data_IF_760074617892
#
_entry.id   IF_760074617892
#
_cell.length_a   1.000
_cell.length_b   1.000
_cell.length_c   1.000
_cell.angle_alpha   90.00
_cell.angle_beta   90.00
_cell.angle_gamma   90.00
#
_symmetry.space_group_name_H-M   'P 1'
#
loop_
_entity.id
_entity.type
_entity.pdbx_description
1 polymer ?
#
# COMPACT_ATOMS: atom_id res chain seq x y z
N UNK A 1 9.20 25.65 -12.46
CA UNK A 1 7.82 26.68 -12.71
C UNK A 1 6.70 25.96 -13.77
N UNK A 2 5.54 25.35 -13.32
CA UNK A 2 4.36 25.49 -13.47
C UNK A 2 3.80 24.57 -12.46
N UNK A 3 2.92 25.18 -11.79
CA UNK A 3 1.98 24.63 -10.32
C UNK A 3 0.44 24.60 -10.61
N UNK A 4 -0.04 23.70 -11.90
CA UNK A 4 -1.52 23.46 -11.19
C UNK A 4 -1.78 22.05 -12.50
N UNK A 5 -2.38 21.67 -11.68
CA UNK A 5 -3.40 19.57 -12.24
C UNK A 5 -4.74 20.31 -13.57
N UNK A 6 -4.46 20.42 -14.93
CA UNK A 6 -6.02 20.31 -15.46
C UNK A 6 -5.49 21.65 -17.14
N UNK A 7 -5.39 21.09 -17.96
CA UNK A 7 -5.09 21.55 -19.22
C UNK A 7 -6.61 21.38 -19.76
N UNK A 8 -7.41 21.56 -20.05
CA UNK A 8 -8.24 22.30 -21.11
C UNK A 8 -9.22 21.74 -21.85
N UNK A 9 -10.56 22.23 -21.68
CA UNK A 9 -11.80 22.19 -22.44
C UNK A 9 -11.43 23.00 -23.19
N UNK A 10 -11.62 22.81 -24.71
CA UNK A 10 -11.70 23.17 -26.12
C UNK A 10 -13.10 23.33 -25.95
N UNK A 11 -14.18 23.85 -26.15
CA UNK A 11 -15.53 24.12 -25.84
C UNK A 11 -15.67 25.18 -26.60
N UNK A 12 -16.25 25.47 -28.11
CA UNK A 12 -16.61 27.03 -28.44
C UNK A 12 -17.65 27.52 -27.84
N UNK A 13 -17.64 28.65 -27.71
CA UNK A 13 -18.37 29.35 -27.05
C UNK A 13 -19.44 30.07 -28.06
N UNK A 14 -20.79 29.76 -28.24
CA UNK A 14 -21.31 30.69 -29.09
C UNK A 14 -22.93 31.29 -28.44
N UNK A 15 -22.63 32.23 -28.14
CA UNK A 15 -24.26 32.54 -27.65
C UNK A 15 -23.77 34.41 -26.90
N UNK A 16 -24.01 35.80 -27.58
CA UNK A 16 -24.32 36.44 -26.94
C UNK A 16 -25.38 37.23 -26.20
N UNK A 17 -25.73 37.11 -25.01
CA UNK A 17 -26.69 37.39 -24.75
C UNK A 17 -26.55 38.86 -24.04
N UNK A 18 -27.54 39.72 -24.51
CA UNK A 18 -27.40 41.15 -23.93
C UNK A 18 -28.64 41.45 -22.72
N UNK A 19 -28.31 41.39 -21.36
CA UNK A 19 -28.56 41.38 -19.87
C UNK A 19 -27.88 42.39 -19.58
N UNK A 20 -28.18 43.38 -18.44
CA UNK A 20 -28.30 44.28 -17.41
C UNK A 20 -27.23 43.83 -16.66
N UNK A 21 -25.90 44.07 -16.40
CA UNK A 21 -25.03 43.80 -15.59
C UNK A 21 -25.26 44.91 -14.46
N UNK A 22 -25.79 43.53 -13.04
CA UNK A 22 -25.68 44.70 -11.64
C UNK A 22 -24.42 44.17 -11.29
N UNK A 23 -24.09 45.63 -10.60
CA UNK A 23 -22.79 45.66 -9.95
C UNK A 23 -22.60 45.64 -8.44
N UNK A 24 -23.07 44.44 -7.95
CA UNK A 24 -22.87 44.19 -6.35
C UNK A 24 -21.58 44.44 -5.62
N UNK A 25 -21.43 45.37 -4.80
CA UNK A 25 -20.15 46.02 -4.24
C UNK A 25 -19.49 44.97 -2.97
N UNK A 26 -19.54 43.67 -3.20
CA UNK A 26 -19.23 43.08 -1.68
C UNK A 26 -17.56 42.70 -2.64
N UNK A 27 -16.50 43.12 -1.46
CA UNK A 27 -14.98 43.31 -1.73
C UNK A 27 -14.95 41.63 -1.44
N UNK A 28 -13.91 40.81 -2.08
CA UNK A 28 -13.79 39.42 -2.01
C UNK A 28 -12.84 39.08 -0.24
N UNK A 29 -13.43 38.50 0.05
CA UNK A 29 -13.12 38.71 1.81
C UNK A 29 -11.56 37.64 1.60
N UNK A 30 -10.41 38.32 2.20
CA UNK A 30 -9.30 37.18 1.94
C UNK A 30 -9.71 35.69 3.12
N UNK A 31 -8.75 34.57 2.63
CA UNK A 31 -8.74 33.41 3.36
C UNK A 31 -8.66 33.67 5.09
N UNK A 32 -9.76 33.70 5.43
CA UNK A 32 -9.72 33.32 7.22
C UNK A 32 -8.68 32.88 7.83
N UNK A 33 -7.82 33.18 8.61
CA UNK A 33 -7.44 32.46 9.76
C UNK A 33 -7.79 31.28 9.91
N UNK A 34 -6.97 29.74 9.43
CA UNK A 34 -7.48 28.63 10.03
C UNK A 34 -7.99 28.33 11.31
N UNK A 35 -9.03 28.39 11.89
CA UNK A 35 -9.16 28.55 13.59
C UNK A 35 -8.22 26.65 13.90
N UNK A 36 -7.70 27.15 14.60
CA UNK A 36 -6.95 26.10 15.80
C UNK A 36 -7.87 25.75 16.74
N UNK A 37 -9.10 26.12 17.24
CA UNK A 37 -9.32 25.81 18.85
C UNK A 37 -10.44 25.12 18.81
N UNK A 38 -10.97 24.40 17.79
CA UNK A 38 -12.22 23.20 17.66
C UNK A 38 -11.59 21.85 18.44
N UNK A 39 -10.47 21.57 18.83
CA UNK A 39 -10.40 20.53 19.82
C UNK A 39 -9.93 20.70 21.06
N UNK A 40 -9.43 22.09 21.36
CA UNK A 40 -9.11 22.26 22.60
C UNK A 40 -10.01 22.10 23.85
N UNK A 41 -11.06 21.55 23.29
CA UNK A 41 -12.58 21.16 24.53
C UNK A 41 -13.52 20.42 24.27
N UNK A 42 -12.80 19.45 23.37
CA UNK A 42 -14.05 18.16 22.51
C UNK A 42 -13.83 17.37 23.90
N UNK A 43 -14.75 16.59 24.52
CA UNK A 43 -15.23 15.43 25.48
C UNK A 43 -14.23 14.54 24.95
N UNK A 44 -13.30 13.50 25.56
CA UNK A 44 -12.61 12.48 24.94
C UNK A 44 -13.41 11.75 24.63
N UNK A 45 -15.01 11.05 25.16
CA UNK A 45 -15.77 10.40 24.80
C UNK A 45 -16.23 10.92 22.93
N UNK A 46 -16.64 12.00 22.43
CA UNK A 46 -16.24 12.90 21.63
C UNK A 46 -15.26 12.26 20.30
N UNK A 47 -14.25 12.66 20.94
CA UNK A 47 -12.89 11.68 20.24
C UNK A 47 -12.75 10.62 19.92
N UNK A 48 -13.11 10.06 20.66
CA UNK A 48 -13.34 8.01 20.55
C UNK A 48 -14.24 8.13 19.76
N UNK A 49 -15.45 8.88 19.56
CA UNK A 49 -16.34 8.15 18.97
C UNK A 49 -16.35 8.73 17.24
N UNK A 50 -15.58 10.12 17.52
CA UNK A 50 -14.95 10.80 15.79
C UNK A 50 -13.72 9.81 15.15
N UNK A 51 -13.01 8.98 16.07
CA UNK A 51 -11.99 8.60 15.65
C UNK A 51 -12.75 7.21 14.99
N UNK A 52 -13.70 6.32 15.91
CA UNK A 52 -14.12 5.37 15.39
C UNK A 52 -14.76 5.02 13.97
N UNK A 53 -15.86 6.91 13.73
CA UNK A 53 -16.52 6.87 12.19
C UNK A 53 -15.11 7.24 11.32
N UNK A 54 -14.05 8.49 11.40
CA UNK A 54 -12.97 8.13 10.81
C UNK A 54 -12.66 6.69 10.12
N UNK A 55 -11.74 5.84 11.12
CA UNK A 55 -11.16 4.31 11.15
C UNK A 55 -12.43 3.73 10.49
N UNK A 56 -13.50 3.52 10.76
CA UNK A 56 -15.08 3.16 9.56
C UNK A 56 -15.25 3.00 8.37
N UNK A 57 -14.94 4.75 8.28
CA UNK A 57 -15.19 5.21 6.97
C UNK A 57 -13.69 4.75 6.38
N UNK A 58 -12.71 3.90 6.36
CA UNK A 58 -11.32 3.60 5.73
C UNK A 58 -11.53 2.12 5.71
N UNK A 59 -11.66 1.56 6.83
CA UNK A 59 -11.67 -0.07 7.18
C UNK A 59 -12.71 -0.76 5.79
N UNK A 60 -12.05 -1.79 5.28
CA UNK A 60 -13.21 -3.06 4.77
C UNK A 60 -12.90 -4.23 5.32
N UNK A 61 -13.50 -5.04 5.00
CA UNK A 61 -14.00 -6.59 5.66
C UNK A 61 -12.15 -7.05 5.50
N UNK A 62 -12.17 -7.12 3.70
CA UNK A 62 -11.30 -7.78 3.36
C UNK A 62 -9.81 -7.09 3.28
N UNK A 63 -9.64 -6.51 3.94
CA UNK A 63 -7.95 -5.64 3.76
C UNK A 63 -6.76 -5.57 4.16
N UNK A 64 -6.74 -6.99 4.60
CA UNK A 64 -6.11 -7.83 4.93
C UNK A 64 -5.62 -9.56 4.46
N UNK A 65 -6.97 -9.73 3.52
CA UNK A 65 -6.95 -11.54 3.58
C UNK A 65 -6.10 -11.84 2.73
N UNK A 66 -5.71 -11.07 1.85
CA UNK A 66 -4.88 -11.30 0.19
C UNK A 66 -3.77 -11.65 1.25
N UNK A 67 -2.61 -11.35 1.97
CA UNK A 67 -1.50 -10.63 3.07
C UNK A 67 -2.21 -12.20 4.29
N UNK A 68 -2.80 -11.96 4.87
CA UNK A 68 -2.85 -13.07 5.75
C UNK A 68 -2.97 -14.49 5.85
N UNK A 69 -3.62 -14.90 4.19
CA UNK A 69 -3.56 -16.24 3.47
C UNK A 69 -2.71 -16.61 2.57
N UNK A 70 -1.49 -16.01 2.72
CA UNK A 70 -0.48 -16.06 2.14
C UNK A 70 0.07 -17.54 2.51
N UNK A 71 0.51 -18.73 1.87
CA UNK A 71 1.12 -20.06 2.64
C UNK A 71 2.34 -19.47 3.00
N UNK A 72 2.99 -19.98 4.33
CA UNK A 72 3.91 -20.54 4.67
C UNK A 72 5.55 -20.40 3.76
N UNK A 73 6.14 -20.14 3.59
CA UNK A 73 7.94 -19.88 2.49
C UNK A 73 8.28 -21.50 3.22
N UNK A 74 8.43 -21.75 1.88
CA UNK A 74 9.43 -23.29 2.27
C UNK A 74 10.54 -22.80 3.09
N UNK A 75 11.28 -23.31 3.63
CA UNK A 75 12.73 -23.43 4.69
C UNK A 75 13.38 -23.27 3.81
N UNK A 76 14.22 -22.62 3.78
CA UNK A 76 15.75 -22.29 2.89
C UNK A 76 15.29 -21.30 1.80
N UNK A 77 13.98 -21.43 1.47
CA UNK A 77 13.58 -20.69 -0.09
C UNK A 77 13.73 -18.99 0.53
N UNK A 78 13.91 -17.75 -0.65
CA UNK A 78 13.86 -16.68 -0.69
C UNK A 78 14.57 -15.98 -0.03
N UNK A 79 15.76 -16.60 0.49
CA UNK A 79 16.80 -15.98 1.45
C UNK A 79 18.36 -15.34 0.40
N UNK A 80 18.19 -15.87 -0.68
CA UNK A 80 19.07 -15.04 -1.99
C UNK A 80 18.71 -13.21 -2.24
N UNK A 81 17.84 -12.94 -1.99
CA UNK A 81 17.31 -11.74 -2.01
C UNK A 81 17.88 -11.17 -1.60
N UNK A 82 18.52 -11.39 -0.35
CA UNK A 82 18.98 -10.57 0.54
C UNK A 82 20.55 -10.03 0.46
N UNK A 83 20.73 -11.60 -0.55
CA UNK A 83 22.55 -10.84 -0.69
C UNK A 83 22.53 -10.59 -2.08
N UNK A 84 21.45 -10.08 -2.85
CA UNK A 84 21.71 -9.13 -4.19
C UNK A 84 22.12 -7.55 -3.90
N UNK A 85 23.05 -7.81 -4.57
CA UNK A 85 23.98 -6.24 -4.99
C UNK A 85 22.65 -5.05 -4.82
N UNK A 86 21.36 -5.26 -5.82
CA UNK A 86 20.45 -4.43 -5.54
C UNK A 86 19.92 -4.12 -4.55
N UNK A 87 19.54 -5.42 -3.67
CA UNK A 87 18.66 -5.21 -2.79
C UNK A 87 19.67 -4.34 -1.61
N UNK A 88 21.00 -4.78 -1.70
CA UNK A 88 21.64 -3.89 -0.76
C UNK A 88 21.93 -2.49 -0.89
N UNK A 89 22.11 -2.15 -2.08
CA UNK A 89 21.98 -1.05 -2.74
C UNK A 89 20.94 0.04 -2.30
N UNK A 90 19.99 -0.63 -2.34
CA UNK A 90 18.26 -0.03 -2.34
C UNK A 90 18.24 0.13 -0.60
N UNK A 91 19.01 -0.72 0.22
CA UNK A 91 18.99 -0.47 1.56
C UNK A 91 19.97 0.02 1.99
N UNK A 92 20.56 0.47 1.51
CA UNK A 92 21.84 1.61 1.58
C UNK A 92 21.50 2.91 1.14
N UNK A 93 20.83 3.09 0.80
CA UNK A 93 19.90 4.57 0.08
C UNK A 93 19.06 5.16 1.48
N UNK A 94 18.76 6.28 1.82
CA UNK A 94 17.99 6.57 2.79
C UNK A 94 16.53 6.61 2.10
N UNK A 95 16.08 6.72 1.03
CA UNK A 95 14.77 6.35 -0.32
C UNK A 95 15.13 5.51 -1.03
N UNK A 96 14.29 5.02 -1.45
CA UNK A 96 14.13 4.26 -2.64
C UNK A 96 13.39 3.14 -3.32
N UNK A 97 12.82 3.28 -4.38
CA UNK A 97 11.93 2.41 -5.24
C UNK A 97 12.36 0.67 -5.11
N UNK A 98 12.18 -0.01 -4.47
CA UNK A 98 12.43 -1.46 -4.93
C UNK A 98 11.40 -2.52 -5.58
N UNK A 99 11.65 -2.72 -6.99
CA UNK A 99 10.72 -2.91 -8.20
C UNK A 99 11.24 -5.14 -7.91
N UNK A 100 10.13 -6.15 -8.09
CA UNK A 100 10.38 -7.54 -7.97
C UNK A 100 9.50 -8.00 -8.58
N UNK A 101 10.30 -7.92 -10.35
CA UNK A 101 9.65 -8.58 -11.36
C UNK A 101 9.44 -10.08 -11.37
N UNK A 102 8.51 -10.65 -11.82
CA UNK A 102 8.26 -11.92 -12.14
C UNK A 102 6.93 -12.04 -12.81
N UNK A 103 7.12 -13.32 -14.14
CA UNK A 103 5.83 -14.15 -14.39
C UNK A 103 5.25 -14.49 -13.10
N UNK A 104 4.09 -14.68 -13.81
CA UNK A 104 2.65 -15.54 -12.99
C UNK A 104 3.41 -17.05 -12.23
N UNK A 105 2.83 -17.43 -11.08
CA UNK A 105 2.78 -18.63 -10.14
C UNK A 105 4.36 -18.49 -9.74
N UNK A 106 5.08 -18.02 -9.44
CA UNK A 106 6.82 -18.17 -9.25
C UNK A 106 6.87 -17.22 -7.51
N UNK A 107 5.96 -17.61 -7.34
CA UNK A 107 5.96 -16.89 -5.48
C UNK A 107 6.23 -15.80 -5.11
N UNK A 108 5.61 -14.74 -6.01
CA UNK A 108 5.58 -13.33 -6.04
C UNK A 108 5.23 -12.75 -4.09
N UNK A 109 4.10 -13.22 -3.98
CA UNK A 109 3.76 -13.09 -2.80
C UNK A 109 4.07 -13.74 -1.32
N UNK A 110 4.84 -15.09 -1.50
CA UNK A 110 5.88 -15.20 -0.86
C UNK A 110 6.92 -14.82 -0.35
N UNK A 111 7.60 -14.14 -1.85
CA UNK A 111 9.14 -13.40 -1.43
C UNK A 111 8.49 -12.10 -0.97
N UNK A 112 7.06 -11.53 -1.35
CA UNK A 112 6.75 -10.25 -0.29
C UNK A 112 6.78 -10.08 0.64
N UNK A 113 5.98 -11.43 1.33
CA UNK A 113 6.16 -11.94 2.59
C UNK A 113 6.95 -11.74 3.50
N UNK A 114 7.95 -12.79 2.71
CA UNK A 114 9.21 -12.57 3.52
C UNK A 114 9.82 -11.04 3.58
N UNK A 115 10.14 -10.37 2.39
CA UNK A 115 10.59 -8.97 2.69
C UNK A 115 9.95 -8.86 3.52
N UNK A 116 8.88 -8.36 3.74
CA UNK A 116 8.10 -7.71 4.72
C UNK A 116 8.44 -8.04 6.63
N UNK A 117 8.91 -10.05 6.53
CA UNK A 117 8.71 -10.07 7.43
C UNK A 117 10.31 -9.51 7.74
N UNK A 118 11.43 -10.03 7.16
CA UNK A 118 12.55 -9.08 6.87
C UNK A 118 12.84 -7.89 7.51
N UNK A 119 11.92 -6.92 6.73
CA UNK A 119 12.10 -5.31 7.40
C UNK A 119 11.63 -5.23 8.70
N UNK A 120 10.82 -6.17 9.14
CA UNK A 120 10.25 -6.01 10.42
C UNK A 120 11.55 -6.44 11.60
N UNK A 121 12.16 -7.63 11.49
CA UNK A 121 13.63 -7.65 12.16
C UNK A 121 14.63 -6.85 12.23
N UNK A 122 14.88 -6.08 11.49
CA UNK A 122 15.98 -5.48 10.93
C UNK A 122 16.38 -3.94 11.70
N UNK A 123 15.14 -4.27 12.95
CA UNK A 123 15.68 -2.66 14.18
C UNK A 123 14.85 -1.27 13.27
N UNK A 124 14.26 -1.50 12.52
CA UNK A 124 13.31 0.27 12.29
C UNK A 124 12.41 -0.21 13.16
N UNK A 125 12.00 0.91 14.37
CA UNK A 125 10.81 1.15 15.09
C UNK A 125 10.17 2.14 13.98
N UNK A 126 9.67 2.10 12.89
CA UNK A 126 9.34 2.75 11.79
C UNK A 126 7.91 2.22 11.62
N UNK A 127 7.18 2.97 10.66
CA UNK A 127 5.39 2.46 10.31
C UNK A 127 5.84 2.38 8.79
N UNK A 128 5.51 0.72 9.09
CA UNK A 128 5.18 -0.14 7.97
C UNK A 128 3.49 -0.25 7.42
N UNK A 129 3.67 0.24 6.45
CA UNK A 129 2.58 -0.11 5.64
C UNK A 129 2.63 -1.13 4.50
N UNK A 130 1.55 -1.92 4.19
CA UNK A 130 1.12 -2.71 3.09
C UNK A 130 -0.22 -2.90 2.57
N UNK A 131 -0.45 -3.43 0.98
CA UNK A 131 -1.58 -3.51 0.58
C UNK A 131 -1.21 -4.68 -0.50
N UNK A 132 -1.63 -6.05 -0.45
CA UNK A 132 -1.92 -7.08 -1.39
C UNK A 132 -2.73 -7.00 -2.20
N UNK A 133 -2.49 -6.54 -3.96
CA UNK A 133 -4.04 -6.97 -4.51
C UNK A 133 -4.03 -8.33 -5.01
N UNK A 134 -5.32 -8.26 -5.08
CA UNK A 134 -5.81 -9.77 -5.76
C UNK A 134 -7.35 -9.25 -6.53
N UNK A 135 -6.67 -9.44 -7.89
CA UNK A 135 -7.82 -9.33 -9.10
C UNK A 135 -9.05 -10.64 -8.60
N UNK A 136 -8.95 -11.12 -7.89
CA UNK A 136 -9.89 -12.21 -7.08
C UNK A 136 -11.02 -11.91 -6.54
N UNK A 137 -10.37 -11.20 -5.55
CA UNK A 137 -11.02 -10.64 -4.26
C UNK A 137 -12.40 -9.36 -4.74
N UNK A 138 -12.66 -8.19 -3.81
CA UNK A 138 -13.45 -7.71 -3.82
C UNK A 138 -12.89 -6.07 -4.55
N UNK A 139 -13.63 -5.53 -4.97
CA UNK A 139 -13.44 -4.00 -5.92
C UNK A 139 -12.23 -3.50 -4.83
N UNK A 140 -12.79 -3.75 -3.49
CA UNK A 140 -11.55 -3.04 -2.55
C UNK A 140 -10.43 -3.92 -2.35
N UNK A 141 -9.68 -4.83 -3.05
CA UNK A 141 -8.65 -5.16 -3.38
C UNK A 141 -7.61 -5.39 -4.50
N UNK A 142 -8.71 -4.66 -5.63
CA UNK A 142 -7.86 -4.94 -6.47
C UNK A 142 -7.88 -3.15 -6.84
N UNK A 143 -8.52 -2.15 -6.80
CA UNK A 143 -8.00 -0.72 -6.80
C UNK A 143 -7.26 -0.10 -6.22
N UNK A 144 -6.78 0.80 -6.73
CA UNK A 144 -6.52 2.39 -5.84
C UNK A 144 -6.33 3.04 -4.64
N UNK A 145 -8.06 2.87 -4.95
CA UNK A 145 -9.12 3.21 -3.61
C UNK A 145 -8.89 2.41 -2.50
N UNK A 146 -9.04 0.83 -2.81
CA UNK A 146 -8.66 0.18 -1.84
C UNK A 146 -7.58 0.27 -1.07
N UNK A 147 -6.75 0.28 -2.31
CA UNK A 147 -5.12 0.29 -1.80
C UNK A 147 -5.11 1.79 -0.80
N UNK A 148 -5.55 2.62 -0.92
CA UNK A 148 -4.95 4.04 -0.11
C UNK A 148 -5.49 4.50 1.07
N UNK A 149 -7.04 3.98 1.08
CA UNK A 149 -7.80 3.95 2.25
C UNK A 149 -6.83 2.74 3.36
N UNK A 150 -6.74 1.48 2.94
CA UNK A 150 -5.94 0.61 3.28
C UNK A 150 -4.38 1.42 4.54
N UNK A 151 -3.81 1.87 3.52
CA UNK A 151 -2.47 2.74 4.04
C UNK A 151 -2.79 3.65 4.65
N UNK A 152 -3.93 3.92 4.52
CA UNK A 152 -4.04 5.64 5.58
C UNK A 152 -4.69 4.52 6.67
N UNK A 153 -5.55 4.12 6.88
CA UNK A 153 -5.80 3.45 8.09
C UNK A 153 -4.90 2.79 8.67
N UNK A 154 -4.06 2.09 8.56
CA UNK A 154 -2.51 1.53 8.67
C UNK A 154 -1.58 2.81 9.67
N UNK A 155 -1.50 3.42 8.62
CA UNK A 155 -0.21 5.15 9.52
C UNK A 155 -1.68 5.36 10.64
N UNK A 156 -2.94 5.74 10.29
CA UNK A 156 -3.81 6.22 11.22
C UNK A 156 -3.00 5.43 12.68
N UNK A 157 -3.41 4.29 12.99
CA UNK A 157 -2.96 3.54 14.08
C UNK A 157 -1.05 3.51 14.04
N UNK A 158 -0.03 2.98 12.79
CA UNK A 158 1.04 3.59 13.13
C UNK A 158 1.55 4.66 14.00
N UNK A 159 0.93 5.97 13.02
CA UNK A 159 1.07 7.74 13.78
C UNK A 159 0.44 8.21 14.15
N UNK A 160 0.37 8.16 16.10
CA UNK A 160 -0.67 9.16 16.31
C UNK A 160 -0.57 10.68 16.18
N UNK A 161 0.67 11.05 15.85
CA UNK A 161 0.52 12.79 15.61
C UNK A 161 -0.67 12.58 14.34
N UNK A 162 -0.50 12.26 13.52
CA UNK A 162 -1.20 12.05 12.35
C UNK A 162 -2.67 12.53 12.34
N UNK A 163 -3.19 11.50 13.90
CA UNK A 163 -4.38 11.54 14.32
C UNK A 163 -5.39 12.77 14.16
N UNK A 164 -4.73 13.87 14.41
CA UNK A 164 -5.63 14.93 15.02
C UNK A 164 -5.91 15.90 13.55
N UNK A 165 -5.45 15.64 12.73
CA UNK A 165 -4.98 16.29 11.32
C UNK A 165 -6.28 15.73 10.22
N UNK A 166 -6.04 14.40 10.60
CA UNK A 166 -7.21 13.19 9.73
C UNK A 166 -8.63 12.94 10.21
N UNK A 167 -8.75 13.60 11.74
CA UNK A 167 -10.08 13.89 11.89
C UNK A 167 -10.20 15.32 11.79
N UNK A 168 -9.81 16.35 11.95
CA UNK A 168 -9.98 17.39 11.36
C UNK A 168 -10.27 17.12 10.01
N UNK A 169 -10.04 16.71 8.93
CA UNK A 169 -10.61 16.87 7.80
C UNK A 169 -11.70 16.30 7.50
N UNK A 170 -11.59 14.80 7.97
CA UNK A 170 -12.74 14.01 7.76
C UNK A 170 -14.20 14.53 8.89
N UNK A 171 -13.89 15.36 9.60
CA UNK A 171 -15.41 16.00 10.22
C UNK A 171 -15.37 17.51 9.62
N UNK A 172 -14.58 17.73 8.93
CA UNK A 172 -15.02 19.20 7.64
C UNK A 172 -16.14 18.60 6.92
N UNK A 173 -15.45 17.56 6.12
CA UNK A 173 -15.98 16.75 5.42
C UNK A 173 -17.61 16.38 5.52
N UNK A 174 -17.60 15.62 6.01
CA UNK A 174 -18.54 15.56 6.88
C UNK A 174 -20.15 16.24 7.43
N UNK A 175 -19.36 17.70 7.76
CA UNK A 175 -20.61 18.78 7.82
C UNK A 175 -20.68 19.61 6.86
N UNK A 176 -19.96 19.26 5.81
CA UNK A 176 -19.98 20.04 4.40
C UNK A 176 -21.19 19.63 3.71
N UNK A 177 -21.03 17.88 3.90
CA UNK A 177 -22.05 17.33 3.30
C UNK A 177 -23.36 16.63 4.03
N UNK A 178 -23.78 17.92 5.35
CA UNK A 178 -25.03 17.57 6.07
C UNK A 178 -24.90 17.14 7.36
N UNK A 179 -23.90 16.43 7.37
CA UNK A 179 -23.45 15.54 8.48
C UNK A 179 -23.70 13.88 8.35
N UNK A 180 -23.99 13.72 7.11
CA UNK A 180 -24.24 12.38 6.52
C UNK A 180 -22.50 11.88 5.97
N UNK A 181 -22.51 10.92 6.21
CA UNK A 181 -21.47 9.77 6.59
C UNK A 181 -20.31 10.03 5.02
N UNK A 182 -19.02 10.99 4.78
CA UNK A 182 -18.05 11.30 3.72
C UNK A 182 -17.95 9.91 3.06
N UNK A 183 -17.98 9.93 2.00
CA UNK A 183 -17.26 9.02 1.12
C UNK A 183 -15.89 9.48 0.54
N UNK A 184 -14.93 8.59 0.77
CA UNK A 184 -13.50 9.59 0.35
C UNK A 184 -13.43 9.27 -1.32
N UNK A 185 -12.97 10.10 -1.93
CA UNK A 185 -12.44 10.48 -3.44
C UNK A 185 -11.73 9.95 -3.35
N UNK A 186 -10.76 8.98 -4.22
CA UNK A 186 -9.43 8.59 -4.49
C UNK A 186 -8.64 9.69 -4.12
N UNK A 187 -8.31 11.07 -5.23
CA UNK A 187 -7.39 12.12 -5.56
C UNK A 187 -7.93 12.44 -3.79
N UNK A 188 -8.25 12.62 -2.96
CA UNK A 188 -8.24 13.38 -1.71
C UNK A 188 -7.42 11.84 -0.89
N UNK A 189 -7.73 11.34 -0.66
CA UNK A 189 -6.30 10.35 -0.10
C UNK A 189 -5.48 9.98 -0.63
N UNK A 190 -5.03 10.10 -2.01
CA UNK A 190 -4.02 10.10 -2.91
C UNK A 190 -3.07 10.96 -2.09
N UNK A 191 -3.99 12.50 -2.06
CA UNK A 191 -3.15 13.51 -1.37
C UNK A 191 -2.81 13.41 0.09
N UNK A 192 -3.94 12.77 0.95
CA UNK A 192 -3.86 12.84 2.49
C UNK A 192 -2.74 12.38 2.56
N UNK A 193 -2.76 10.93 1.77
CA UNK A 193 -1.83 9.68 2.42
C UNK A 193 -0.25 10.12 2.00
N UNK A 194 0.06 11.16 0.51
CA UNK A 194 1.06 11.42 0.75
C UNK A 194 1.82 12.37 1.99
N UNK A 195 0.68 13.34 2.43
CA UNK A 195 1.26 14.34 3.21
C UNK A 195 1.21 13.63 4.57
N UNK A 196 0.13 12.52 4.87
CA UNK A 196 0.62 12.34 6.22
C UNK A 196 2.18 10.96 6.02
N UNK A 197 2.40 10.42 5.25
CA UNK A 197 3.75 9.87 4.82
C UNK A 197 5.09 10.73 5.29
N UNK A 198 4.66 11.71 4.58
CA UNK A 198 5.95 13.00 4.47
C UNK A 198 5.67 13.46 5.96
N UNK A 199 4.91 13.83 6.58
CA UNK A 199 4.95 14.30 7.83
C UNK A 199 5.59 13.27 8.72
N UNK A 200 5.16 11.92 9.01
CA UNK A 200 5.72 10.73 9.30
C UNK A 200 7.09 10.32 9.19
N UNK A 201 7.53 10.67 7.90
CA UNK A 201 9.16 10.44 7.58
C UNK A 201 10.13 11.42 8.45
N UNK A 202 9.58 12.45 9.03
CA UNK A 202 10.13 13.05 10.25
C UNK A 202 10.40 12.68 11.74
N UNK A 203 9.70 11.33 12.06
CA UNK A 203 9.97 11.18 13.03
C UNK A 203 10.52 9.46 13.03
N UNK A 204 9.96 8.86 11.97
CA UNK A 204 9.87 7.26 11.60
C UNK A 204 10.32 7.29 10.56
N UNK A 205 11.19 5.91 10.03
CA UNK A 205 11.18 5.39 9.20
C UNK A 205 10.17 5.05 8.33
N UNK A 206 9.90 5.20 7.06
CA UNK A 206 8.58 4.11 6.54
C UNK A 206 8.86 3.86 5.47
N UNK A 207 8.10 2.05 6.09
CA UNK A 207 7.98 1.14 4.69
C UNK A 207 6.83 1.07 4.33
N UNK A 208 6.62 0.53 2.86
CA UNK A 208 5.79 0.55 2.05
C UNK A 208 5.75 -0.53 0.70
N UNK A 209 4.93 -1.46 1.74
CA UNK A 209 5.12 -3.08 0.50
C UNK A 209 4.13 -3.11 -0.12
N UNK A 210 3.89 -3.31 -1.52
CA UNK A 210 2.49 -3.27 -2.40
C UNK A 210 3.12 -4.59 -3.22
N UNK A 211 2.18 -5.86 -3.35
CA UNK A 211 2.69 -6.81 -3.37
C UNK A 211 1.05 -7.25 -4.79
N UNK A 212 1.61 -7.70 -5.98
CA UNK A 212 0.93 -7.91 -6.87
C UNK A 212 0.21 -6.38 -7.69
N UNK A 213 1.16 -5.63 -7.77
CA UNK A 213 0.40 -4.05 -8.58
C UNK A 213 -0.14 -4.67 -9.73
N UNK A 214 0.28 -5.14 -10.34
CA UNK A 214 -0.08 -5.52 -12.01
C UNK A 214 -1.87 -6.21 -11.87
N UNK A 215 -2.20 -6.36 -10.70
CA UNK A 215 -4.02 -7.36 -9.93
C UNK A 215 -4.55 -5.98 -10.57
N UNK A 216 -4.21 -4.83 -10.18
CA UNK A 216 -4.84 -3.45 -9.99
C UNK A 216 -5.32 -2.89 -11.73
N UNK A 217 -4.66 -3.41 -12.79
CA UNK A 217 -4.66 -3.13 -14.33
C UNK A 217 -4.29 -2.13 -14.74
N UNK A 218 -3.37 -2.34 -15.79
CA UNK A 218 -2.37 -1.66 -16.52
C UNK A 218 -2.45 -0.03 -15.97
N UNK A 219 -3.42 0.71 -16.04
CA UNK A 219 -3.42 2.28 -15.83
C UNK A 219 -3.08 2.28 -14.20
N UNK A 220 -4.02 1.60 -13.45
CA UNK A 220 -3.92 1.40 -12.07
C UNK A 220 -2.97 1.53 -12.23
N UNK A 221 -1.95 0.87 -11.73
CA UNK A 221 -0.58 0.26 -11.37
C UNK A 221 0.74 1.23 -12.52
N UNK A 222 0.02 1.81 -13.46
CA UNK A 222 1.16 3.07 -14.02
C UNK A 222 1.00 3.80 -13.07
N UNK A 223 -0.50 4.53 -12.87
CA UNK A 223 -0.87 5.64 -11.80
C UNK A 223 0.12 5.53 -10.62
N UNK A 224 -0.52 3.99 -9.98
CA UNK A 224 0.28 4.09 -8.09
C UNK A 224 2.25 4.16 -8.46
N UNK A 225 2.37 3.87 -9.54
CA UNK A 225 3.88 3.82 -9.73
C UNK A 225 4.64 5.01 -9.87
N UNK A 226 3.55 5.89 -10.61
CA UNK A 226 3.82 7.03 -10.62
C UNK A 226 4.03 8.15 -9.15
N UNK A 227 2.52 7.16 -8.72
CA UNK A 227 2.64 8.52 -7.23
C UNK A 227 3.51 8.18 -6.38
N UNK A 228 3.89 6.50 -6.08
CA UNK A 228 5.22 6.21 -5.46
C UNK A 228 6.46 7.06 -5.70
N UNK A 229 6.96 6.97 -6.81
CA UNK A 229 8.12 7.91 -7.60
C UNK A 229 7.93 9.07 -6.90
N UNK A 230 6.62 9.94 -7.24
CA UNK A 230 6.34 11.10 -6.72
C UNK A 230 6.77 11.32 -5.08
N UNK A 231 6.32 10.33 -4.37
CA UNK A 231 6.49 10.50 -2.99
C UNK A 231 7.97 10.31 -2.56
N UNK A 232 8.57 9.36 -3.17
CA UNK A 232 9.91 9.04 -3.04
C UNK A 232 11.14 10.52 -3.16
N UNK A 233 10.34 11.30 -4.73
CA UNK A 233 11.15 12.58 -4.71
C UNK A 233 10.76 13.62 -3.98
N UNK A 234 9.65 14.01 -3.15
CA UNK A 234 9.30 15.03 -2.46
C UNK A 234 9.47 14.66 -0.96
N UNK A 235 9.94 13.17 -0.49
CA UNK A 235 10.63 12.92 1.02
C UNK A 235 11.80 13.66 1.05
N UNK A 236 12.63 14.33 -0.09
CA UNK A 236 14.11 14.83 0.28
C UNK A 236 14.42 13.92 1.03
N UNK A 237 15.31 14.45 1.71
CA UNK A 237 16.20 13.60 2.97
C UNK A 237 15.42 12.27 3.94
N UNK A 238 14.21 12.79 3.69
CA UNK A 238 13.42 11.85 4.94
C UNK A 238 13.97 10.29 4.16
N UNK A 239 13.85 9.16 5.58
CA UNK A 239 13.86 8.15 4.89
C UNK A 239 12.34 7.40 4.77
N UNK A 240 12.08 6.63 3.51
CA UNK A 240 11.66 6.05 2.97
C UNK A 240 11.87 5.15 1.95
N UNK A 241 11.08 3.79 2.03
CA UNK A 241 11.55 2.13 1.42
C UNK A 241 10.07 2.28 0.86
N UNK A 242 10.06 1.83 -0.29
CA UNK A 242 8.85 1.24 -1.01
C UNK A 242 9.47 0.45 -1.80
N UNK A 243 8.64 -1.01 -1.77
CA UNK A 243 8.82 -2.16 -2.38
C UNK A 243 7.78 -2.99 -2.84
N UNK A 244 7.93 -2.81 -4.25
CA UNK A 244 6.41 -3.28 -4.89
C UNK A 244 6.63 -4.51 -6.12
N UNK A 245 5.70 -5.37 -5.85
CA UNK A 245 5.72 -6.69 -7.16
C UNK A 245 5.09 -6.15 -7.85
N UNK A 246 5.27 -6.56 -9.21
CA UNK A 246 4.61 -6.83 -10.61
C UNK A 246 5.06 -7.35 -11.89
N UNK A 247 4.15 -8.04 -12.34
CA UNK A 247 4.72 -8.30 -13.80
C UNK A 247 5.29 -7.47 -14.67
N UNK A 248 5.70 -7.96 -15.94
CA UNK A 248 6.55 -6.89 -16.97
C UNK A 248 5.85 -6.13 -17.35
N UNK A 249 5.18 -4.90 -16.60
CA UNK A 249 5.21 -3.69 -17.72
C UNK A 249 5.60 -2.90 -17.44
N UNK A 250 5.81 -2.23 -18.71
CA UNK A 250 6.71 -0.53 -18.49
C UNK A 250 6.33 0.34 -17.76
N UNK A 251 7.07 0.07 -16.87
CA UNK A 251 7.41 1.14 -15.35
C UNK A 251 8.15 2.32 -15.54
N UNK A 252 7.53 3.25 -15.47
CA UNK A 252 8.61 4.72 -15.82
C UNK A 252 9.62 4.29 -14.40
N UNK A 253 10.93 4.39 -15.40
CA UNK A 253 12.23 4.08 -14.77
C UNK A 253 12.78 5.48 -14.03
N UNK A 254 12.79 5.49 -12.73
CA UNK A 254 13.49 6.67 -11.37
C UNK A 254 15.10 6.63 -11.46
N UNK A 255 15.69 7.52 -11.17
CA UNK A 255 16.77 7.32 -10.91
C UNK A 255 17.44 6.38 -9.44
N UNK A 256 16.41 6.54 -8.74
CA UNK A 256 16.10 6.10 -7.22
C UNK A 256 15.87 4.68 -7.50
N UNK A 257 15.36 4.10 -8.68
CA UNK A 257 14.58 2.73 -8.99
C UNK A 257 15.55 1.82 -8.85
N UNK A 258 15.28 0.86 -8.07
CA UNK A 258 16.14 -0.79 -8.60
C UNK A 258 15.07 -1.59 -8.79
N UNK A 259 15.46 -2.66 -9.61
CA UNK A 259 14.61 -3.59 -10.24
C UNK A 259 15.54 -5.07 -9.71
N UNK A 260 14.73 -6.00 -9.56
CA UNK A 260 15.28 -7.62 -9.28
C UNK A 260 14.21 -8.39 -9.96
N UNK A 261 14.56 -9.34 -10.85
CA UNK A 261 14.60 -10.23 -11.87
C UNK A 261 14.43 -11.38 -11.11
N UNK A 262 13.61 -11.93 -10.49
CA UNK A 262 13.95 -13.14 -9.62
C UNK A 262 13.92 -14.53 -9.99
N UNK A 263 13.16 -14.10 -11.77
CA UNK A 263 13.14 -15.32 -12.90
C UNK A 263 14.99 -16.22 -12.95
N UNK A 264 16.09 -14.62 -12.58
CA UNK A 264 17.39 -14.64 -12.50
C UNK A 264 18.07 -15.82 -11.53
N UNK A 265 17.20 -15.89 -10.40
CA UNK A 265 18.07 -16.18 -9.04
C UNK A 265 17.05 -17.41 -8.45
N UNK A 266 16.07 -17.86 -8.89
CA UNK A 266 15.15 -18.85 -8.07
C UNK A 266 15.48 -20.19 -8.51
N UNK A 267 16.28 -20.91 -8.98
CA UNK A 267 16.71 -21.88 -9.47
C UNK A 267 16.82 -23.01 -8.16
N UNK A 268 17.51 -22.56 -7.66
CA UNK A 268 17.69 -23.38 -6.45
C UNK A 268 16.55 -23.56 -5.26
N UNK A 269 15.60 -22.45 -5.52
CA UNK A 269 14.42 -22.28 -4.56
C UNK A 269 13.61 -23.49 -4.82
N UNK A 270 13.12 -23.44 -6.22
CA UNK A 270 12.53 -24.33 -7.22
C UNK A 270 12.81 -25.66 -7.08
N UNK A 271 14.28 -26.06 -6.90
CA UNK A 271 14.68 -27.22 -6.38
C UNK A 271 14.49 -27.62 -4.97
N UNK A 272 14.75 -26.93 -3.94
CA UNK A 272 14.62 -27.21 -3.01
C UNK A 272 13.02 -27.31 -2.60
N UNK A 273 12.22 -26.90 -3.07
CA UNK A 273 10.61 -26.76 -3.18
C UNK A 273 10.36 -28.03 -3.80
N UNK A 274 10.75 -28.37 -4.87
CA UNK A 274 10.11 -29.89 -5.49
C UNK A 274 10.79 -30.92 -4.30
N UNK A 275 11.95 -30.80 -4.24
CA UNK A 275 12.88 -31.64 -3.22
C UNK A 275 11.68 -31.92 -2.02
N UNK A 276 11.65 -31.42 -1.02
CA UNK A 276 10.59 -30.96 -0.04
C UNK A 276 9.28 -31.99 -0.25
N UNK A 277 8.71 -31.14 -1.23
CA UNK A 277 6.98 -31.68 -1.53
C UNK A 277 7.17 -33.25 -1.66
N UNK A 278 8.17 -33.51 -2.50
CA UNK A 278 8.16 -34.91 -3.15
C UNK A 278 8.20 -36.18 -1.93
N UNK A 279 9.60 -35.58 -1.13
CA UNK A 279 10.01 -36.06 0.40
C UNK A 279 8.83 -35.88 1.30
N UNK A 280 8.15 -35.70 1.18
CA UNK A 280 6.59 -35.38 2.23
C UNK A 280 5.45 -36.32 1.91
N UNK A 281 5.54 -36.03 0.85
CA UNK A 281 4.67 -37.22 -0.29
C UNK A 281 5.06 -38.77 -0.11
N UNK A 282 6.17 -38.95 -0.25
CA UNK A 282 6.78 -40.83 -0.21
C UNK A 282 6.38 -41.08 1.83
N UNK A 283 6.90 -40.05 2.38
CA UNK A 283 6.44 -40.23 3.55
C UNK A 283 4.73 -40.49 3.95
N UNK A 284 4.11 -39.87 3.16
CA UNK A 284 2.72 -40.07 3.38
C UNK A 284 2.04 -41.20 2.83
N UNK A 285 2.60 -41.99 1.46
CA UNK A 285 2.40 -43.46 0.57
C UNK A 285 3.06 -44.79 0.88
N UNK A 286 3.74 -44.67 1.94
CA UNK A 286 4.25 -45.57 2.36
C UNK A 286 3.11 -46.63 2.95
N UNK A 287 2.95 -47.96 2.43
CA UNK A 287 2.00 -48.87 3.62
C UNK A 287 2.70 -49.10 4.74
N UNK A 288 2.28 -49.05 5.63
CA UNK A 288 3.39 -50.14 7.10
C UNK A 288 3.12 -51.19 6.85
N UNK A 289 3.89 -52.15 6.09
CA UNK A 289 4.08 -53.06 5.64
C UNK A 289 4.33 -54.78 6.92
N UNK A 290 4.03 -54.05 8.15
CA UNK A 290 4.50 -54.49 9.48
C UNK A 290 2.72 -55.01 10.07
N UNK A 291 2.19 -54.91 9.82
CA UNK A 291 0.71 -54.83 10.21
C UNK A 291 0.17 -56.24 9.97
N UNK A 292 0.39 -56.84 9.00
CA UNK A 292 -0.24 -58.11 8.24
C UNK A 292 0.13 -59.51 8.29
N UNK A 293 1.86 -59.19 8.79
CA UNK A 293 2.53 -60.65 8.97
C UNK A 293 2.32 -61.33 11.06
N UNK A 294 0.99 -60.90 11.35
CA UNK A 294 1.32 -61.44 12.83
C UNK A 294 -0.02 -62.16 13.06
N UNK A 295 -1.06 -62.42 12.01
CA UNK A 295 -2.07 -63.07 12.26
C UNK A 295 -1.92 -64.59 11.14
N UNK A 296 -0.94 -65.20 10.90
CA UNK A 296 -0.69 -66.49 10.19
C UNK A 296 -0.21 -67.54 11.04
N UNK A 297 0.31 -67.37 12.29
CA UNK A 297 1.26 -68.27 13.47
C UNK A 297 -0.01 -68.07 15.17
N UNK A 298 -0.87 -68.47 14.91
CA UNK A 298 -1.94 -69.40 15.42
C UNK A 298 -2.85 -70.44 14.83
N UNK A 299 -2.18 -71.47 14.63
CA UNK A 299 -3.01 -72.82 14.72
C UNK A 299 -2.00 -73.90 15.34
#
# INVERSE_FOLDING_TARGET
>A
MSTYFGNENAGLQIAVNHGPVYFSSDQPKTPQEIDNGSYRHASPELLLSMTAELLRSLVFSQMLDRRDNIEPRHINTCEWILELDEYKSWRSQPRGLLWIKRNPGTGKSTMMAFLYEQLEQERDQGIRLDFFFTARGTEMQYTPLGMFRSLLSQIFNGDFTSRPKLRKLYEQRCREFGGQKWEWPRVVLEKLLANVILESTSRWYVTISVDALDEAGAESAQQIAVYFNRLIDRAGKAAIYVCISCRYYPIVKSARTVEVHMEDHNHDDIAAYIKGTLMDTDVRDSPSEDSEMQKLLVK
#
